data_IF_283652244292
#
_entry.id   IF_283652244292
#
_cell.length_a   1.000
_cell.length_b   1.000
_cell.length_c   1.000
_cell.angle_alpha   90.00
_cell.angle_beta   90.00
_cell.angle_gamma   90.00
#
_symmetry.space_group_name_H-M   'P 1'
#
loop_
_entity.id
_entity.type
_entity.pdbx_description
1 polymer ?
#
# COMPACT_ATOMS: atom_id res chain seq x y z
N UNK A 1 -9.37 9.44 23.91
CA UNK A 1 -8.01 10.23 23.59
C UNK A 1 -6.52 9.46 23.96
N UNK A 2 -6.28 8.16 25.34
CA UNK A 2 -5.54 7.90 25.33
C UNK A 2 -5.26 6.36 24.15
N UNK A 3 -6.53 6.28 23.33
CA UNK A 3 -5.74 5.32 22.56
C UNK A 3 -5.17 6.15 21.21
N UNK A 4 -5.42 7.01 20.83
CA UNK A 4 -4.92 8.05 20.11
C UNK A 4 -3.54 8.52 20.26
N UNK A 5 -3.10 8.50 21.18
CA UNK A 5 -2.26 9.21 22.13
C UNK A 5 -1.24 7.72 21.83
N UNK A 6 -1.94 6.62 22.61
CA UNK A 6 -0.80 5.39 22.28
C UNK A 6 -0.47 5.07 20.85
N UNK A 7 -1.13 4.88 19.54
CA UNK A 7 -1.34 5.11 18.68
C UNK A 7 -0.05 5.86 18.13
N UNK A 8 -0.08 7.36 18.28
CA UNK A 8 0.67 7.76 17.93
C UNK A 8 1.92 8.09 17.97
N UNK A 9 2.56 7.21 19.29
CA UNK A 9 3.51 6.93 19.85
C UNK A 9 4.38 5.34 19.29
N UNK A 10 3.17 4.77 18.83
CA UNK A 10 3.47 3.41 18.21
C UNK A 10 3.31 3.82 16.97
N UNK A 11 3.22 4.47 15.91
CA UNK A 11 3.02 4.73 14.53
C UNK A 11 4.49 4.89 13.90
N UNK A 12 4.78 5.79 14.85
CA UNK A 12 6.28 6.88 14.71
C UNK A 12 7.25 5.48 14.61
N UNK A 13 7.13 5.19 15.80
CA UNK A 13 8.57 3.98 16.17
C UNK A 13 8.37 2.64 15.20
N UNK A 14 6.92 2.18 14.47
CA UNK A 14 7.13 0.97 13.45
C UNK A 14 6.83 1.78 12.30
N UNK A 15 5.61 2.22 11.84
CA UNK A 15 4.89 2.09 10.45
C UNK A 15 5.75 3.22 9.87
N UNK A 16 5.74 4.22 10.30
CA UNK A 16 6.57 5.52 10.12
C UNK A 16 8.06 4.94 9.59
N UNK A 17 8.59 4.37 10.89
CA UNK A 17 10.11 4.60 10.90
C UNK A 17 10.38 3.39 9.35
N UNK A 18 9.95 1.91 9.36
CA UNK A 18 10.01 1.25 8.40
C UNK A 18 9.03 1.02 7.17
N UNK A 19 8.13 1.81 6.98
CA UNK A 19 7.23 2.31 5.54
C UNK A 19 8.46 3.50 5.09
N UNK A 20 8.85 4.18 5.67
CA UNK A 20 10.17 5.22 5.08
C UNK A 20 11.06 4.55 4.58
N UNK A 21 12.24 4.04 5.45
CA UNK A 21 13.04 3.31 5.02
C UNK A 21 13.10 2.07 3.81
N UNK A 22 11.72 1.21 4.16
CA UNK A 22 11.69 0.53 2.89
C UNK A 22 11.19 1.31 2.03
N UNK A 23 10.47 2.82 1.60
CA UNK A 23 10.35 3.81 0.20
C UNK A 23 11.86 4.09 -0.59
N UNK A 24 12.44 4.67 0.89
CA UNK A 24 14.27 5.23 0.28
C UNK A 24 14.81 3.89 -0.04
N UNK A 25 14.69 2.51 0.49
CA UNK A 25 15.46 1.93 -0.18
C UNK A 25 15.58 1.44 -1.63
N UNK A 26 14.19 1.49 -1.84
CA UNK A 26 13.97 0.64 -2.93
C UNK A 26 13.54 2.05 -3.92
N UNK A 27 13.33 3.30 -3.64
CA UNK A 27 12.65 4.60 -4.69
C UNK A 27 13.46 5.43 -4.60
N UNK A 28 13.99 5.82 -3.60
CA UNK A 28 14.48 7.32 -2.96
C UNK A 28 16.43 7.05 -3.51
N UNK A 29 16.86 5.99 -2.87
CA UNK A 29 18.33 6.06 -2.54
C UNK A 29 18.87 5.61 -4.43
N UNK A 30 18.23 4.73 -5.15
CA UNK A 30 18.90 4.13 -6.08
C UNK A 30 18.41 5.07 -7.29
N UNK A 31 17.29 6.10 -6.92
CA UNK A 31 17.22 7.11 -7.86
C UNK A 31 18.04 8.46 -7.57
N UNK A 32 18.94 8.45 -6.45
CA UNK A 32 19.34 10.00 -5.87
C UNK A 32 21.03 9.44 -6.54
N UNK A 33 21.50 8.31 -5.91
CA UNK A 33 22.61 7.53 -5.87
C UNK A 33 23.42 6.81 -7.35
N UNK A 34 22.06 6.51 -8.16
CA UNK A 34 22.29 5.75 -9.08
C UNK A 34 22.80 4.31 -8.93
N UNK A 35 22.96 3.67 -7.90
CA UNK A 35 23.45 2.93 -7.11
C UNK A 35 21.86 1.42 -6.87
N UNK A 36 22.66 0.32 -7.33
CA UNK A 36 21.23 -1.21 -7.12
C UNK A 36 20.29 -0.96 -5.48
N UNK A 37 19.62 -1.32 -5.77
CA UNK A 37 18.35 -1.42 -4.64
C UNK A 37 19.55 -2.68 -3.58
N UNK A 38 19.40 -2.18 -2.33
CA UNK A 38 20.21 -2.95 -1.59
C UNK A 38 18.80 -3.88 -0.88
N UNK A 39 18.76 -5.24 -1.86
CA UNK A 39 17.20 -6.39 -1.77
C UNK A 39 17.19 -6.79 -0.34
N UNK A 40 18.42 -6.88 0.33
CA UNK A 40 18.71 -7.78 1.83
C UNK A 40 18.11 -6.01 2.88
N UNK A 41 18.15 -5.04 2.66
CA UNK A 41 17.55 -4.12 3.70
C UNK A 41 16.30 -4.04 3.37
N UNK A 42 15.70 -4.03 1.63
CA UNK A 42 14.35 -3.85 1.32
C UNK A 42 13.39 -4.90 1.96
N UNK A 43 14.18 -6.11 1.93
CA UNK A 43 13.60 -7.57 1.87
C UNK A 43 13.29 -7.31 3.70
N UNK A 44 14.10 -7.10 4.70
CA UNK A 44 14.16 -6.84 5.68
C UNK A 44 12.82 -5.73 6.30
N UNK A 45 13.19 -4.41 5.79
CA UNK A 45 11.87 -3.59 6.30
C UNK A 45 10.58 -4.55 5.54
N UNK A 46 10.53 -4.48 4.29
CA UNK A 46 8.95 -5.18 3.64
C UNK A 46 8.50 -6.61 4.64
N UNK A 47 9.73 -7.01 5.30
CA UNK A 47 9.06 -8.65 6.28
C UNK A 47 8.90 -7.50 7.49
N UNK A 48 9.13 -6.77 8.17
CA UNK A 48 8.77 -5.54 9.43
C UNK A 48 7.53 -4.85 9.07
N UNK A 49 7.12 -4.47 7.40
CA UNK A 49 5.98 -4.15 7.00
C UNK A 49 4.52 -4.66 7.52
N UNK A 50 5.01 -6.41 6.97
CA UNK A 50 3.61 -7.28 7.19
C UNK A 50 3.66 -7.43 8.52
N UNK A 51 4.64 -7.39 8.96
CA UNK A 51 4.41 -7.71 10.88
C UNK A 51 3.48 -6.47 11.76
N UNK A 52 3.82 -5.77 10.82
CA UNK A 52 3.41 -4.06 11.46
C UNK A 52 1.85 -3.97 10.30
N UNK A 53 1.16 -4.41 9.87
CA UNK A 53 0.19 -4.58 9.20
C UNK A 53 -0.70 -5.26 9.68
N UNK A 54 -0.27 -6.73 10.10
CA UNK A 54 -0.75 -7.37 10.97
C UNK A 54 -0.95 -7.27 12.42
N UNK A 55 -0.11 -6.41 12.96
CA UNK A 55 -0.62 -5.27 14.37
C UNK A 55 -1.59 -4.11 13.97
N UNK A 56 -1.64 -3.71 13.10
CA UNK A 56 -2.47 -2.56 12.69
C UNK A 56 -4.01 -3.47 12.48
N UNK A 57 -3.95 -4.52 11.76
CA UNK A 57 -5.32 -4.89 11.86
C UNK A 57 -5.87 -5.99 13.54
N UNK A 58 -4.78 -6.56 13.74
CA UNK A 58 -5.51 -7.03 15.18
C UNK A 58 -5.36 -6.66 16.62
N UNK A 59 -4.32 -5.40 16.87
CA UNK A 59 -4.34 -4.77 17.60
C UNK A 59 -4.88 -3.24 17.63
N UNK A 60 -5.06 -2.64 16.71
CA UNK A 60 -5.06 -1.12 16.87
C UNK A 60 -6.77 -1.54 15.85
N UNK A 61 -6.93 -2.03 15.34
CA UNK A 61 -8.66 -2.02 13.99
C UNK A 61 -9.40 -3.10 15.05
N UNK A 62 -8.87 -3.88 15.07
CA UNK A 62 -9.91 -5.65 15.79
C UNK A 62 -11.37 -5.56 14.80
N UNK A 63 -12.02 -5.34 15.68
CA UNK A 63 -13.69 -5.25 15.31
C UNK A 63 -14.29 -4.00 15.40
N UNK A 64 -13.30 -3.15 15.20
CA UNK A 64 -13.95 -1.55 15.25
C UNK A 64 -13.92 -1.20 13.93
N UNK A 65 -14.73 0.06 13.66
CA UNK A 65 -14.45 0.64 12.24
C UNK A 65 -13.16 1.85 12.30
N UNK A 66 -12.78 2.32 13.20
CA UNK A 66 -11.65 3.08 13.37
C UNK A 66 -10.55 3.03 14.58
N UNK A 67 -9.27 3.23 14.23
CA UNK A 67 -8.32 2.89 15.45
C UNK A 67 -8.56 3.29 17.04
N UNK A 68 -9.40 4.72 17.04
CA UNK A 68 -9.92 4.76 18.08
C UNK A 68 -11.03 4.34 18.37
N UNK A 69 -11.91 3.57 17.51
CA UNK A 69 -13.51 2.80 18.01
C UNK A 69 -14.12 3.25 17.08
N UNK A 70 -15.15 4.12 17.32
CA UNK A 70 -16.60 4.26 16.24
C UNK A 70 -16.30 5.75 15.37
N UNK A 71 -15.48 6.57 15.86
CA UNK A 71 -15.43 8.16 15.28
C UNK A 71 -13.48 7.94 14.55
N UNK A 72 -14.29 8.71 13.95
CA UNK A 72 -12.85 8.97 13.00
C UNK A 72 -11.71 9.84 13.89
N UNK A 73 -10.42 9.60 13.95
CA UNK A 73 -9.47 10.57 14.27
C UNK A 73 -8.67 10.78 13.87
N UNK A 74 -7.75 11.44 14.07
CA UNK A 74 -6.17 11.75 13.98
C UNK A 74 -4.92 10.11 13.19
N UNK A 75 -5.73 9.15 14.37
CA UNK A 75 -4.79 8.19 14.38
C UNK A 75 -5.25 7.68 12.70
N UNK A 76 -6.28 7.45 12.49
CA UNK A 76 -6.80 7.04 11.32
C UNK A 76 -6.22 7.77 9.69
N UNK A 77 -6.09 8.88 9.82
CA UNK A 77 -5.47 9.78 9.13
C UNK A 77 -4.06 9.61 8.90
N UNK A 78 -3.33 9.52 10.28
CA UNK A 78 -1.79 9.39 10.00
C UNK A 78 -1.75 7.45 9.73
N UNK A 79 -2.26 6.46 9.94
CA UNK A 79 -2.51 5.22 9.79
C UNK A 79 -2.78 4.93 8.01
N UNK A 80 -3.33 6.13 7.52
CA UNK A 80 -3.56 5.85 6.09
C UNK A 80 -2.59 6.74 4.87
N UNK A 81 -1.68 7.63 5.59
CA UNK A 81 -0.73 8.98 5.21
C UNK A 81 0.38 8.05 5.63
N UNK A 82 0.62 7.19 6.52
CA UNK A 82 1.88 6.24 6.62
C UNK A 82 1.84 4.99 5.43
N UNK A 83 1.32 4.96 5.24
CA UNK A 83 0.77 3.58 4.28
C UNK A 83 1.07 3.97 2.31
N UNK A 84 0.49 5.19 2.33
CA UNK A 84 1.44 5.59 0.80
C UNK A 84 2.72 5.02 0.32
N UNK A 85 3.76 5.77 1.16
CA UNK A 85 4.86 5.89 1.14
C UNK A 85 5.32 4.36 0.34
N UNK A 86 4.78 3.17 1.52
CA UNK A 86 5.46 1.70 1.13
C UNK A 86 4.35 1.18 0.03
N UNK A 87 3.32 2.05 -0.33
CA UNK A 87 2.50 1.02 -1.16
C UNK A 87 2.94 1.93 -2.54
N UNK A 88 3.49 2.77 -2.64
CA UNK A 88 4.34 3.49 -3.92
C UNK A 88 5.44 2.45 -4.14
N UNK A 89 6.55 2.39 -2.78
CA UNK A 89 7.50 1.26 -3.13
C UNK A 89 6.89 -0.29 -3.43
N UNK A 90 5.59 -0.61 -3.73
CA UNK A 90 5.08 -1.81 -3.76
C UNK A 90 4.89 -2.59 -2.52
N UNK A 91 4.73 -2.24 -1.69
CA UNK A 91 4.05 -3.50 -0.60
C UNK A 91 2.69 -3.80 -0.34
N UNK A 92 2.38 -4.77 -0.98
CA UNK A 92 0.85 -4.75 -0.43
C UNK A 92 -0.63 -4.25 0.67
N UNK A 93 -0.85 -3.68 0.73
CA UNK A 93 -1.35 -3.04 1.65
C UNK A 93 -2.80 -4.08 1.59
N UNK A 94 -2.59 -5.09 2.10
CA UNK A 94 -3.66 -6.04 2.27
C UNK A 94 -4.30 -5.66 4.09
N UNK A 95 -5.13 -4.81 4.55
CA UNK A 95 -5.73 -4.33 5.40
C UNK A 95 -7.42 -4.97 5.02
N UNK A 96 -8.26 -5.32 5.35
CA UNK A 96 -9.61 -5.64 4.73
C UNK A 96 -10.46 -4.43 4.72
N UNK A 97 -10.04 -3.57 5.05
CA UNK A 97 -10.63 -2.10 5.51
C UNK A 97 -10.18 -1.47 4.20
N UNK A 98 -8.70 -1.35 3.99
CA UNK A 98 -7.98 -0.49 2.93
C UNK A 98 -8.09 -1.02 1.69
N UNK A 99 -9.07 -1.03 0.55
CA UNK A 99 -9.58 -1.33 -0.48
C UNK A 99 -9.01 -0.40 -1.58
N UNK A 100 -7.52 -1.05 -1.31
CA UNK A 100 -6.52 -0.88 -2.95
C UNK A 100 -5.84 -2.13 -3.26
N UNK A 101 -6.36 -3.14 -3.29
CA UNK A 101 -5.83 -4.32 -3.97
C UNK A 101 -5.71 -3.89 -5.49
N UNK A 102 -4.55 -2.92 -5.72
CA UNK A 102 -3.65 -2.85 -6.49
C UNK A 102 -2.57 -3.19 -7.01
N UNK A 103 -1.93 -4.29 -7.61
CA UNK A 103 -0.50 -4.48 -7.90
C UNK A 103 0.53 -3.50 -7.87
N UNK A 104 1.40 -3.24 -8.17
CA UNK A 104 2.22 -2.47 -8.47
C UNK A 104 2.96 -2.59 -9.92
N UNK A 105 2.61 -3.84 -10.25
CA UNK A 105 3.71 -4.55 -11.19
C UNK A 105 2.84 -4.66 -12.36
N UNK A 106 0.85 -4.42 -11.99
CA UNK A 106 -0.05 -5.17 -13.20
C UNK A 106 -0.86 -4.06 -13.60
N UNK A 107 -0.10 -2.81 -13.36
CA UNK A 107 -0.55 -1.62 -13.97
C UNK A 107 0.22 -1.32 -14.82
N UNK A 108 1.37 -1.65 -15.46
CA UNK A 108 2.04 -1.27 -16.54
C UNK A 108 1.66 -2.59 -17.81
N UNK A 109 1.04 -3.60 -17.31
CA UNK A 109 0.69 -4.70 -18.60
C UNK A 109 -0.34 -4.93 -18.81
N UNK A 110 -1.59 -3.71 -18.31
CA UNK A 110 -2.78 -4.20 -18.69
C UNK A 110 -3.25 -3.05 -19.61
N UNK A 111 -2.36 -2.09 -19.82
CA UNK A 111 -2.93 -0.98 -20.48
C UNK A 111 -2.48 -1.53 -22.09
N UNK A 112 -1.56 -2.30 -22.24
CA UNK A 112 -1.31 -2.86 -23.80
C UNK A 112 -1.83 -4.24 -24.29
N UNK A 113 -2.86 -4.96 -23.82
CA UNK A 113 -3.27 -6.16 -24.53
C UNK A 113 -4.98 -5.87 -24.58
N UNK A 114 -5.31 -4.57 -24.32
CA UNK A 114 -6.98 -4.22 -25.19
C UNK A 114 -6.69 -3.37 -25.88
N UNK A 115 -5.91 -2.81 -26.73
CA UNK A 115 -5.48 -2.33 -27.90
C UNK A 115 -5.35 -3.17 -28.86
N UNK A 116 -4.70 -4.20 -29.15
CA UNK A 116 -4.70 -5.00 -29.74
C UNK A 116 -5.62 -6.20 -30.48
N UNK A 117 -7.13 -5.70 -30.85
CA UNK A 117 -7.98 -7.22 -31.08
C UNK A 117 -9.08 -6.39 -31.67
N UNK A 118 -8.92 -5.47 -32.59
CA UNK A 118 -9.61 -5.08 -33.72
C UNK A 118 -9.59 -5.84 -34.37
N UNK A 119 -9.87 -6.80 -34.85
CA UNK A 119 -9.92 -7.70 -36.07
C UNK A 119 -11.31 -8.59 -36.13
N UNK A 120 -11.97 -8.06 -37.03
CA UNK A 120 -12.94 -8.62 -37.66
C UNK A 120 -14.47 -9.68 -37.18
N UNK A 121 -15.18 -9.09 -38.07
CA UNK A 121 -16.31 -10.29 -38.22
C UNK A 121 -17.46 -10.95 -37.08
N UNK A 122 -18.61 -10.94 -36.67
CA UNK A 122 -19.15 -10.33 -38.15
C UNK A 122 -21.14 -10.68 -37.35
N UNK A 123 -22.26 -9.90 -37.43
CA UNK A 123 -23.44 -10.39 -37.55
C UNK A 123 -24.43 -8.98 -38.16
N UNK A 124 -24.71 -9.38 -39.89
CA UNK A 124 -25.43 -8.65 -40.39
C UNK A 124 -26.71 -8.15 -39.59
N UNK A 125 -27.87 -7.50 -39.60
CA UNK A 125 -29.04 -7.18 -40.23
C UNK A 125 -29.46 -5.84 -39.85
N UNK A 126 -30.64 -5.34 -40.94
CA UNK A 126 -31.13 -5.53 -41.95
C UNK A 126 -31.04 -3.88 -42.73
N UNK A 127 -30.68 -3.75 -44.11
CA UNK A 127 -31.99 -2.55 -44.89
C UNK A 127 -32.68 -3.17 -45.50
N UNK A 128 -33.91 -2.48 -44.93
CA UNK A 128 -35.43 -2.28 -46.01
C UNK A 128 -35.72 -1.02 -45.08
#
# INVERSE_FOLDING_TARGET
MAKVDEFMAWQHTTLRAHGSMFFQTKIIRPKMTGQPINEKLAEYHGNQLKTILEQLENIWLKDEQFIAGKDLTIADLLAVTELEQPGMAGVQMCSKRVSSCGDPVTGAARTARGAVARHSDGLALEVA
#
